data_IF_496183306407
#
_entry.id   IF_496183306407
#
_cell.length_a   1.000
_cell.length_b   1.000
_cell.length_c   1.000
_cell.angle_alpha   90.00
_cell.angle_beta   90.00
_cell.angle_gamma   90.00
#
_symmetry.space_group_name_H-M   'P 1'
#
loop_
_entity.id
_entity.type
_entity.pdbx_description
1 polymer ?
#
# COMPACT_ATOMS: atom_id res chain seq x y z
N UNK A 1 -15.38 -33.15 -66.28
CA UNK A 1 -14.56 -33.39 -64.99
C UNK A 1 -14.82 -32.12 -63.88
N UNK A 2 -15.99 -31.91 -64.01
CA UNK A 2 -16.38 -30.94 -63.11
C UNK A 2 -17.36 -31.18 -61.75
N UNK A 3 -17.01 -32.15 -61.02
CA UNK A 3 -17.49 -32.64 -59.78
C UNK A 3 -16.86 -33.16 -58.57
N UNK A 4 -15.82 -32.06 -58.69
CA UNK A 4 -14.84 -32.82 -57.42
C UNK A 4 -14.32 -31.42 -56.31
N UNK A 5 -14.98 -30.32 -57.08
CA UNK A 5 -14.33 -28.86 -56.25
C UNK A 5 -16.35 -28.54 -55.54
N UNK A 6 -17.11 -28.93 -55.57
CA UNK A 6 -18.38 -28.51 -55.23
C UNK A 6 -18.47 -29.27 -53.38
N UNK A 7 -17.66 -30.00 -53.42
CA UNK A 7 -17.71 -30.71 -52.13
C UNK A 7 -17.17 -30.24 -50.83
N UNK A 8 -16.38 -29.51 -51.09
CA UNK A 8 -15.68 -28.23 -49.77
C UNK A 8 -16.38 -27.10 -49.48
N UNK A 9 -17.47 -26.75 -50.07
CA UNK A 9 -18.47 -25.47 -49.79
C UNK A 9 -19.73 -25.81 -49.29
N UNK A 10 -19.78 -26.94 -48.35
CA UNK A 10 -20.43 -27.41 -46.88
C UNK A 10 -19.76 -27.73 -45.69
N UNK A 11 -18.83 -26.47 -45.76
CA UNK A 11 -18.07 -26.33 -44.55
C UNK A 11 -20.14 -25.41 -43.76
N UNK A 12 -20.30 -26.43 -42.47
CA UNK A 12 -21.59 -26.33 -41.96
C UNK A 12 -20.67 -24.86 -40.99
N UNK A 13 -21.58 -23.62 -41.66
CA UNK A 13 -21.58 -22.29 -40.49
C UNK A 13 -22.18 -22.39 -39.41
N UNK A 14 -20.73 -23.52 -38.49
CA UNK A 14 -21.11 -23.60 -36.94
C UNK A 14 -21.13 -21.87 -36.65
N UNK A 15 -22.04 -20.80 -36.48
CA UNK A 15 -22.09 -19.83 -35.69
C UNK A 15 -21.57 -20.01 -34.47
N UNK A 16 -20.25 -19.22 -34.32
CA UNK A 16 -19.88 -19.36 -32.52
C UNK A 16 -20.70 -18.73 -31.78
N UNK A 17 -21.76 -18.42 -31.51
CA UNK A 17 -22.74 -17.96 -30.96
C UNK A 17 -24.22 -18.33 -31.35
N UNK A 18 -25.14 -18.35 -30.31
CA UNK A 18 -26.57 -18.31 -30.78
C UNK A 18 -27.03 -17.15 -31.18
N UNK A 19 -27.86 -17.12 -32.32
CA UNK A 19 -28.53 -16.08 -32.68
C UNK A 19 -29.21 -15.77 -31.35
N UNK A 20 -30.40 -14.11 -31.83
CA UNK A 20 -30.98 -13.54 -30.63
C UNK A 20 -32.09 -14.72 -30.56
N UNK A 21 -32.68 -15.34 -31.62
CA UNK A 21 -34.25 -15.78 -31.31
C UNK A 21 -33.69 -17.14 -30.71
N UNK A 22 -32.62 -17.95 -30.84
CA UNK A 22 -31.88 -18.89 -30.18
C UNK A 22 -31.99 -18.63 -28.86
N UNK A 23 -31.12 -17.87 -28.74
CA UNK A 23 -31.14 -16.95 -27.01
C UNK A 23 -32.31 -16.87 -26.62
N UNK A 24 -33.43 -16.21 -27.20
CA UNK A 24 -34.64 -15.97 -26.66
C UNK A 24 -35.12 -17.33 -26.18
N UNK A 25 -35.20 -18.50 -27.02
CA UNK A 25 -36.13 -19.64 -26.58
C UNK A 25 -35.32 -20.10 -25.46
N UNK A 26 -33.83 -20.42 -25.63
CA UNK A 26 -32.69 -20.95 -24.54
C UNK A 26 -33.22 -20.14 -23.15
N UNK A 27 -33.68 -19.03 -22.87
CA UNK A 27 -34.03 -17.89 -21.79
C UNK A 27 -35.60 -18.76 -21.23
N UNK A 28 -36.47 -18.90 -21.89
CA UNK A 28 -37.83 -19.43 -21.68
C UNK A 28 -37.76 -20.75 -20.64
N UNK A 29 -36.56 -21.09 -20.97
CA UNK A 29 -36.14 -22.60 -19.96
C UNK A 29 -34.84 -22.59 -18.64
N UNK A 30 -34.91 -21.28 -18.86
CA UNK A 30 -33.88 -20.61 -17.53
C UNK A 30 -34.13 -20.93 -16.29
N UNK A 31 -35.87 -20.88 -16.22
CA UNK A 31 -36.10 -20.58 -15.01
C UNK A 31 -36.65 -21.99 -14.21
N UNK A 32 -37.01 -22.89 -15.28
CA UNK A 32 -37.23 -24.45 -15.06
C UNK A 32 -35.68 -24.83 -14.25
N UNK A 33 -34.25 -24.86 -15.64
CA UNK A 33 -33.04 -25.10 -14.98
C UNK A 33 -33.09 -24.41 -13.41
N UNK A 34 -33.30 -23.67 -13.16
CA UNK A 34 -32.56 -22.49 -11.77
C UNK A 34 -33.58 -23.23 -10.53
N UNK A 35 -34.61 -23.62 -10.95
CA UNK A 35 -35.79 -24.15 -10.15
C UNK A 35 -35.39 -25.94 -9.45
N UNK A 36 -34.70 -26.45 -10.65
CA UNK A 36 -34.48 -27.88 -10.71
C UNK A 36 -33.29 -27.96 -10.28
N UNK A 37 -31.88 -27.10 -9.96
CA UNK A 37 -30.86 -27.72 -9.43
C UNK A 37 -30.02 -26.61 -8.82
N UNK A 38 -31.24 -25.58 -8.16
CA UNK A 38 -30.24 -24.54 -7.67
C UNK A 38 -31.86 -23.78 -6.71
N UNK A 39 -32.95 -24.71 -6.51
CA UNK A 39 -34.03 -24.21 -5.74
C UNK A 39 -33.84 -24.92 -4.28
N UNK A 40 -32.90 -26.49 -4.32
CA UNK A 40 -32.97 -27.11 -2.84
C UNK A 40 -31.15 -27.58 -2.90
N UNK A 41 -31.24 -27.11 -1.46
CA UNK A 41 -30.04 -27.33 -0.47
C UNK A 41 -28.93 -29.01 -0.59
N UNK A 42 -29.49 -29.78 -2.11
CA UNK A 42 -28.80 -31.16 -2.24
C UNK A 42 -27.53 -30.96 -3.01
N UNK A 43 -26.37 -31.66 -2.95
CA UNK A 43 -25.71 -31.86 -3.88
C UNK A 43 -26.04 -32.55 -5.36
N UNK A 44 -26.24 -32.20 -6.44
CA UNK A 44 -26.65 -32.72 -7.23
C UNK A 44 -25.26 -33.66 -7.92
N UNK A 45 -25.73 -34.73 -8.10
CA UNK A 45 -25.06 -35.91 -8.94
C UNK A 45 -24.19 -35.66 -9.71
N UNK A 46 -23.34 -35.96 -10.10
CA UNK A 46 -22.02 -35.42 -11.36
C UNK A 46 -23.04 -36.02 -12.65
N UNK A 47 -23.57 -35.20 -13.58
CA UNK A 47 -23.66 -35.32 -14.98
C UNK A 47 -25.41 -35.49 -15.29
N UNK A 48 -25.95 -35.72 -14.09
CA UNK A 48 -27.27 -35.01 -13.95
C UNK A 48 -27.66 -33.76 -14.87
N UNK A 49 -26.63 -32.79 -14.65
CA UNK A 49 -27.19 -31.25 -15.42
C UNK A 49 -27.10 -31.52 -16.86
N UNK A 50 -26.29 -32.53 -17.46
CA UNK A 50 -25.70 -32.77 -18.59
C UNK A 50 -26.77 -33.32 -19.50
N UNK A 51 -27.45 -34.05 -18.68
CA UNK A 51 -28.24 -35.37 -18.97
C UNK A 51 -29.73 -34.51 -19.44
N UNK A 52 -30.16 -33.42 -18.20
CA UNK A 52 -30.91 -32.64 -18.25
C UNK A 52 -31.07 -31.68 -19.34
N UNK A 53 -30.46 -30.88 -19.75
CA UNK A 53 -30.43 -30.76 -21.19
C UNK A 53 -30.48 -31.58 -22.29
N UNK A 54 -29.93 -32.43 -22.77
CA UNK A 54 -29.95 -33.65 -23.63
C UNK A 54 -31.33 -34.11 -24.03
N UNK A 55 -32.08 -34.37 -22.64
CA UNK A 55 -33.39 -34.91 -22.57
C UNK A 55 -34.63 -33.64 -22.72
N UNK A 56 -34.45 -32.67 -22.13
CA UNK A 56 -35.02 -31.64 -22.16
C UNK A 56 -35.35 -30.20 -23.20
N UNK A 57 -34.19 -29.83 -23.60
CA UNK A 57 -33.58 -29.12 -23.72
C UNK A 57 -33.05 -29.47 -25.70
N UNK A 58 -32.28 -30.43 -25.94
CA UNK A 58 -31.98 -30.42 -26.98
C UNK A 58 -33.17 -31.33 -28.14
N UNK A 59 -34.30 -31.54 -27.61
CA UNK A 59 -34.64 -31.98 -28.46
C UNK A 59 -36.03 -30.69 -29.25
N UNK A 60 -36.62 -29.83 -28.04
CA UNK A 60 -36.91 -28.58 -28.59
C UNK A 60 -36.12 -28.22 -28.77
N UNK A 61 -34.98 -27.81 -29.01
CA UNK A 61 -34.13 -26.91 -29.89
C UNK A 61 -33.95 -27.32 -31.07
N UNK A 62 -33.90 -28.58 -31.80
CA UNK A 62 -33.90 -29.32 -33.00
C UNK A 62 -34.85 -28.77 -33.69
N UNK A 63 -35.99 -29.26 -33.16
CA UNK A 63 -37.10 -28.87 -33.89
C UNK A 63 -37.68 -27.70 -34.19
N UNK A 64 -37.43 -26.60 -33.13
CA UNK A 64 -38.12 -24.95 -33.75
C UNK A 64 -36.87 -24.63 -34.26
N UNK A 65 -35.56 -24.87 -33.89
CA UNK A 65 -34.45 -24.18 -35.47
C UNK A 65 -33.98 -24.90 -36.84
N UNK A 66 -34.22 -26.32 -36.55
CA UNK A 66 -33.02 -27.28 -37.45
C UNK A 66 -34.48 -28.21 -37.94
N UNK A 67 -35.34 -27.92 -38.94
CA UNK A 67 -36.73 -28.68 -38.94
C UNK A 67 -35.84 -29.38 -40.31
N UNK A 68 -34.97 -28.88 -41.02
CA UNK A 68 -34.14 -29.38 -42.53
C UNK A 68 -32.98 -30.69 -41.82
N UNK A 69 -33.35 -31.92 -42.23
CA UNK A 69 -32.36 -32.72 -41.70
C UNK A 69 -30.99 -31.94 -42.18
N UNK A 70 -30.80 -31.59 -43.45
CA UNK A 70 -29.62 -31.33 -44.15
C UNK A 70 -28.56 -30.05 -43.71
N UNK A 71 -29.24 -29.21 -42.64
CA UNK A 71 -28.76 -28.36 -41.77
C UNK A 71 -28.30 -28.69 -40.29
N UNK A 72 -28.71 -30.08 -39.98
CA UNK A 72 -28.58 -30.18 -38.36
C UNK A 72 -26.67 -30.20 -38.29
N UNK A 73 -26.33 -29.23 -37.59
CA UNK A 73 -24.90 -29.28 -36.90
C UNK A 73 -24.31 -30.51 -36.02
N UNK A 74 -23.48 -31.04 -35.60
CA UNK A 74 -23.22 -32.52 -35.16
C UNK A 74 -23.86 -31.76 -33.44
N UNK A 75 -24.61 -33.19 -33.69
CA UNK A 75 -25.52 -33.49 -32.07
C UNK A 75 -24.74 -33.35 -31.18
N UNK A 76 -23.54 -33.79 -31.01
CA UNK A 76 -22.75 -34.23 -29.76
C UNK A 76 -22.04 -32.81 -29.25
N UNK A 77 -22.09 -31.91 -30.73
CA UNK A 77 -21.09 -30.42 -30.37
C UNK A 77 -22.46 -29.26 -29.65
N UNK A 78 -23.59 -29.50 -30.57
CA UNK A 78 -24.67 -28.67 -30.19
C UNK A 78 -25.56 -28.98 -28.50
N UNK A 79 -25.17 -30.23 -28.39
CA UNK A 79 -25.82 -30.23 -27.15
C UNK A 79 -24.60 -30.09 -25.98
N UNK A 80 -23.09 -30.25 -26.07
CA UNK A 80 -22.54 -29.85 -25.07
C UNK A 80 -22.50 -27.99 -24.91
N UNK A 81 -22.73 -27.44 -25.79
CA UNK A 81 -22.78 -26.01 -26.56
C UNK A 81 -24.04 -25.87 -25.40
N UNK A 82 -25.32 -26.06 -25.95
CA UNK A 82 -26.28 -26.13 -25.35
C UNK A 82 -26.09 -25.71 -23.21
N UNK A 83 -25.38 -27.20 -23.17
CA UNK A 83 -25.42 -27.14 -21.99
C UNK A 83 -24.00 -26.11 -21.53
N UNK A 84 -22.82 -26.08 -21.92
CA UNK A 84 -22.35 -25.09 -21.73
C UNK A 84 -23.08 -23.34 -21.31
N UNK A 85 -24.49 -23.46 -22.33
CA UNK A 85 -24.86 -21.91 -22.12
C UNK A 85 -25.41 -21.82 -20.72
N UNK A 86 -26.46 -22.79 -20.37
CA UNK A 86 -27.13 -22.93 -19.07
C UNK A 86 -26.16 -22.79 -17.70
N UNK A 87 -25.11 -23.63 -18.14
CA UNK A 87 -24.14 -23.55 -17.03
C UNK A 87 -23.28 -22.20 -16.53
N UNK A 88 -23.29 -21.52 -17.75
CA UNK A 88 -22.85 -20.43 -17.55
C UNK A 88 -23.89 -19.21 -17.03
N UNK A 89 -25.38 -19.64 -16.62
CA UNK A 89 -26.44 -19.00 -16.44
C UNK A 89 -26.87 -19.10 -14.55
N UNK A 90 -25.94 -20.08 -13.97
CA UNK A 90 -26.38 -19.52 -12.37
C UNK A 90 -26.64 -18.81 -12.25
N UNK A 91 -27.68 -18.66 -11.42
CA UNK A 91 -28.24 -17.37 -10.91
C UNK A 91 -27.13 -15.62 -11.13
N UNK A 92 -28.44 -14.85 -11.72
CA UNK A 92 -27.29 -13.60 -12.21
C UNK A 92 -27.43 -12.92 -10.62
N UNK A 93 -28.35 -13.21 -10.00
CA UNK A 93 -28.83 -12.94 -8.51
C UNK A 93 -27.70 -13.09 -7.64
N UNK A 94 -27.39 -13.84 -7.17
CA UNK A 94 -26.02 -14.85 -6.69
C UNK A 94 -24.61 -14.66 -7.43
N UNK A 95 -24.39 -13.81 -8.36
CA UNK A 95 -23.15 -13.18 -8.69
C UNK A 95 -23.30 -12.09 -6.90
N UNK A 96 -22.73 -13.05 -5.89
CA UNK A 96 -22.56 -12.62 -4.68
C UNK A 96 -20.62 -11.78 -5.62
N UNK A 97 -19.77 -11.02 -5.47
CA UNK A 97 -18.97 -10.08 -5.94
C UNK A 97 -17.85 -10.97 -6.81
N UNK A 98 -18.06 -10.97 -8.21
CA UNK A 98 -17.96 -12.23 -8.64
C UNK A 98 -16.35 -12.25 -8.56
N UNK A 99 -16.06 -13.17 -7.56
CA UNK A 99 -14.48 -13.19 -6.93
C UNK A 99 -13.55 -12.71 -8.27
N UNK A 100 -13.02 -10.74 -7.79
CA UNK A 100 -12.24 -10.78 -8.60
C UNK A 100 -10.98 -11.59 -8.42
N UNK A 101 -10.56 -12.55 -9.18
CA UNK A 101 -9.34 -13.39 -9.38
C UNK A 101 -8.56 -11.86 -9.37
N UNK A 102 -8.41 -11.86 -7.91
CA UNK A 102 -7.51 -10.88 -7.21
C UNK A 102 -6.25 -10.87 -7.94
N UNK A 103 -5.84 -10.28 -8.94
CA UNK A 103 -4.77 -9.90 -9.94
C UNK A 103 -3.30 -10.66 -8.96
N UNK A 104 -3.22 -11.57 -8.56
CA UNK A 104 -2.22 -11.78 -7.88
C UNK A 104 -0.65 -10.89 -8.24
N UNK A 105 -0.32 -10.14 -7.41
CA UNK A 105 0.25 -8.90 -7.67
C UNK A 105 1.93 -9.71 -7.58
N UNK A 106 2.00 -11.16 -7.11
CA UNK A 106 2.86 -11.85 -7.28
C UNK A 106 3.57 -12.44 -8.30
N UNK A 107 3.36 -12.01 -9.58
CA UNK A 107 3.80 -12.74 -10.84
C UNK A 107 5.02 -12.41 -10.87
N UNK A 108 5.60 -13.79 -10.96
CA UNK A 108 7.03 -13.43 -11.49
C UNK A 108 7.15 -12.77 -12.81
N UNK A 109 8.76 -12.02 -12.57
CA UNK A 109 8.23 -11.28 -14.40
C UNK A 109 9.22 -12.03 -15.59
N UNK A 110 8.24 -11.81 -16.60
CA UNK A 110 8.30 -12.77 -17.41
C UNK A 110 9.40 -12.29 -18.46
N UNK A 111 9.96 -13.47 -19.22
CA UNK A 111 11.66 -13.41 -20.10
C UNK A 111 10.56 -12.07 -20.85
N UNK A 112 10.88 -11.70 -21.34
CA UNK A 112 10.82 -10.30 -22.49
C UNK A 112 11.96 -11.19 -23.40
N UNK A 113 10.87 -10.55 -24.73
CA UNK A 113 11.74 -10.33 -26.41
C UNK A 113 12.26 -8.61 -26.61
N UNK A 114 12.80 -8.82 -27.28
CA UNK A 114 13.67 -7.23 -27.47
C UNK A 114 12.77 -6.63 -28.16
N UNK A 115 11.59 -6.70 -28.70
CA UNK A 115 10.06 -6.01 -29.10
C UNK A 115 9.73 -5.26 -27.61
N UNK A 116 9.39 -6.38 -26.76
CA UNK A 116 8.85 -6.25 -24.97
C UNK A 116 9.86 -5.73 -24.88
N UNK A 117 11.46 -5.36 -24.50
CA UNK A 117 11.97 -4.47 -23.80
C UNK A 117 11.87 -3.34 -24.50
N UNK A 118 12.27 -3.24 -25.39
CA UNK A 118 11.77 -1.91 -26.35
C UNK A 118 10.45 -1.37 -25.81
N UNK A 119 9.46 -1.91 -26.01
CA UNK A 119 8.55 -1.25 -25.01
C UNK A 119 8.17 -0.83 -23.52
N UNK A 120 9.13 -1.49 -23.31
CA UNK A 120 9.46 -1.45 -21.52
C UNK A 120 9.95 0.33 -21.54
N UNK A 121 11.65 0.01 -22.10
CA UNK A 121 12.13 1.46 -22.45
C UNK A 121 11.66 2.36 -23.06
N UNK A 122 10.51 2.57 -24.39
CA UNK A 122 10.56 3.44 -25.14
C UNK A 122 8.55 3.82 -24.51
N UNK A 123 8.29 3.16 -23.65
CA UNK A 123 6.97 3.27 -22.82
C UNK A 123 6.28 4.78 -23.30
N UNK A 124 6.67 5.48 -23.06
CA UNK A 124 6.00 7.07 -23.23
C UNK A 124 5.66 7.71 -24.79
N UNK A 125 6.64 7.15 -25.47
CA UNK A 125 7.14 8.00 -26.72
C UNK A 125 5.70 6.71 -27.28
N UNK A 126 5.70 5.23 -27.10
CA UNK A 126 4.56 4.48 -27.67
C UNK A 126 3.06 5.15 -27.15
N UNK A 127 3.23 5.64 -25.64
CA UNK A 127 2.14 5.61 -25.63
C UNK A 127 1.32 7.05 -26.13
N UNK A 128 2.01 7.70 -26.22
CA UNK A 128 1.97 9.64 -27.39
C UNK A 128 1.72 9.50 -28.87
N UNK A 129 2.55 8.71 -29.09
CA UNK A 129 1.86 8.14 -30.47
C UNK A 129 0.51 7.61 -30.53
N UNK A 130 0.48 6.87 -29.74
CA UNK A 130 -1.11 6.12 -29.46
C UNK A 130 -2.11 7.11 -29.12
N UNK A 131 -1.63 8.42 -28.73
CA UNK A 131 -2.67 9.30 -28.46
C UNK A 131 -2.67 10.09 -29.59
N UNK A 132 -1.43 10.66 -30.65
CA UNK A 132 -2.00 11.23 -31.69
C UNK A 132 -2.91 10.85 -32.39
N UNK A 133 -2.42 9.39 -32.88
CA UNK A 133 -3.83 8.24 -33.39
C UNK A 133 -5.19 8.56 -33.23
N UNK A 134 -5.21 8.65 -31.94
CA UNK A 134 -6.92 9.04 -31.78
C UNK A 134 -7.19 10.09 -32.44
N UNK A 135 -6.97 11.21 -32.58
CA UNK A 135 -7.65 12.53 -33.79
C UNK A 135 -7.23 11.76 -35.27
N UNK A 136 -6.84 10.49 -35.63
CA UNK A 136 -6.95 10.07 -36.86
C UNK A 136 -7.98 8.97 -37.08
N UNK A 137 -8.71 8.12 -36.45
CA UNK A 137 -9.45 7.01 -36.12
C UNK A 137 -10.09 6.89 -35.07
N UNK A 138 -11.49 7.31 -35.14
CA UNK A 138 -12.43 7.17 -33.65
C UNK A 138 -12.90 6.04 -33.75
N UNK A 139 -12.44 5.13 -33.96
CA UNK A 139 -13.35 3.83 -33.91
C UNK A 139 -12.40 2.38 -33.37
N UNK A 140 -11.03 2.58 -33.03
CA UNK A 140 -10.45 1.70 -32.43
C UNK A 140 -10.33 1.50 -31.16
N UNK A 141 -10.15 0.31 -30.64
CA UNK A 141 -10.20 -0.16 -28.88
C UNK A 141 -8.54 0.61 -28.65
N UNK A 142 -8.60 0.98 -27.31
CA UNK A 142 -7.31 1.60 -27.21
C UNK A 142 -5.79 0.48 -27.10
N UNK A 143 -6.19 -0.27 -26.47
CA UNK A 143 -5.88 -1.46 -26.89
C UNK A 143 -4.70 -1.62 -28.03
N UNK A 144 -5.62 -1.78 -29.45
CA UNK A 144 -5.10 -1.84 -30.53
C UNK A 144 -4.23 -0.71 -30.90
N UNK A 145 -4.96 0.30 -30.75
CA UNK A 145 -3.82 1.65 -31.05
C UNK A 145 -2.36 1.38 -30.22
N UNK A 146 -2.25 1.23 -29.04
CA UNK A 146 -1.21 1.07 -28.38
C UNK A 146 -0.27 0.33 -28.66
N UNK A 147 -1.30 -1.21 -29.42
CA UNK A 147 -0.24 -2.30 -30.24
C UNK A 147 0.54 -1.87 -31.45
N UNK A 148 -0.74 -0.87 -32.05
CA UNK A 148 -0.02 -0.44 -33.61
C UNK A 148 1.15 0.16 -33.51
N UNK A 149 0.64 1.30 -32.83
CA UNK A 149 2.42 2.16 -32.46
C UNK A 149 3.15 1.33 -31.85
N UNK A 150 3.44 0.83 -30.93
CA UNK A 150 4.34 -0.14 -30.45
C UNK A 150 5.20 -0.76 -31.89
N UNK A 151 4.39 -1.29 -32.75
CA UNK A 151 4.70 -1.94 -33.62
C UNK A 151 5.88 -1.23 -34.68
N UNK A 152 4.88 -0.23 -35.36
CA UNK A 152 5.30 0.71 -36.01
C UNK A 152 6.45 2.05 -35.39
N UNK A 153 6.83 1.64 -34.20
CA UNK A 153 8.34 2.32 -33.87
C UNK A 153 9.04 1.34 -34.16
N UNK A 154 9.06 -0.13 -33.79
CA UNK A 154 10.02 -0.92 -33.86
C UNK A 154 10.12 -1.39 -35.45
N UNK A 155 9.33 -1.05 -36.17
CA UNK A 155 9.33 -1.71 -37.81
C UNK A 155 10.55 -0.43 -38.22
N UNK A 156 10.40 0.45 -38.01
CA UNK A 156 11.12 1.96 -37.87
C UNK A 156 12.67 2.10 -37.59
N UNK A 157 13.15 0.59 -37.06
CA UNK A 157 14.41 0.72 -36.15
C UNK A 157 15.55 0.05 -36.86
N UNK A 158 16.46 0.45 -37.25
CA UNK A 158 17.31 -0.12 -37.88
C UNK A 158 18.06 -1.20 -37.50
N UNK A 159 18.42 -2.58 -38.78
CA UNK A 159 18.44 -3.77 -37.64
C UNK A 159 19.69 -4.28 -36.72
N UNK A 160 20.35 -3.11 -36.85
CA UNK A 160 21.69 -3.16 -35.21
C UNK A 160 20.78 -2.56 -34.35
N UNK A 161 20.00 -1.93 -34.27
CA UNK A 161 19.31 -1.19 -33.05
C UNK A 161 18.45 -2.24 -32.68
N UNK A 162 17.99 -3.13 -33.20
CA UNK A 162 16.89 -4.09 -33.23
C UNK A 162 17.73 -5.18 -32.40
N UNK A 163 18.66 -5.20 -33.16
CA UNK A 163 19.60 -6.46 -32.24
C UNK A 163 20.45 -6.35 -30.84
N UNK A 164 20.53 -4.50 -30.89
CA UNK A 164 20.85 -4.18 -29.71
C UNK A 164 19.48 -4.21 -28.33
N UNK A 165 18.31 -4.13 -28.85
CA UNK A 165 16.79 -4.63 -28.00
C UNK A 165 17.21 -6.15 -27.93
N UNK A 166 17.28 -6.63 -28.53
CA UNK A 166 17.48 -8.56 -28.21
C UNK A 166 18.32 -8.91 -27.65
N UNK A 167 19.79 -8.21 -28.00
CA UNK A 167 20.88 -8.38 -26.59
C UNK A 167 20.54 -8.09 -25.18
N UNK A 168 20.21 -6.68 -25.45
CA UNK A 168 19.43 -6.33 -23.97
C UNK A 168 18.42 -7.10 -23.41
N UNK A 169 17.71 -7.52 -24.09
CA UNK A 169 16.35 -8.12 -23.40
C UNK A 169 16.99 -9.54 -22.92
N UNK A 170 17.73 -10.29 -23.40
CA UNK A 170 18.66 -11.72 -23.38
C UNK A 170 19.20 -11.17 -21.91
N UNK A 171 20.38 -10.32 -22.12
CA UNK A 171 20.63 -9.77 -20.34
C UNK A 171 20.11 -10.02 -19.40
N UNK A 172 18.51 -9.14 -19.78
CA UNK A 172 17.42 -9.22 -18.70
C UNK A 172 16.98 -10.49 -18.18
N UNK A 173 16.58 -11.38 -19.10
CA UNK A 173 16.13 -12.49 -19.32
C UNK A 173 17.82 -13.35 -18.47
N UNK A 174 18.32 -13.27 -18.41
CA UNK A 174 19.80 -13.84 -17.78
C UNK A 174 19.75 -13.69 -16.64
N UNK A 175 19.50 -12.25 -16.05
CA UNK A 175 19.19 -11.87 -14.63
C UNK A 175 17.63 -12.33 -13.67
N UNK A 176 16.65 -12.43 -14.93
CA UNK A 176 15.85 -13.81 -13.90
C UNK A 176 15.90 -14.70 -13.39
N UNK A 177 16.82 -15.47 -14.58
CA UNK A 177 16.89 -16.67 -14.14
C UNK A 177 18.03 -16.92 -13.28
N UNK A 178 19.13 -15.76 -13.60
CA UNK A 178 20.25 -15.64 -12.08
C UNK A 178 19.47 -15.48 -10.52
N UNK A 179 17.73 -15.07 -10.83
CA UNK A 179 17.32 -14.53 -9.52
C UNK A 179 17.94 -12.50 -9.00
N UNK A 180 17.20 -11.98 -8.29
CA UNK A 180 17.74 -10.80 -7.80
C UNK A 180 18.85 -11.04 -7.00
N UNK A 181 19.92 -10.32 -7.49
CA UNK A 181 21.22 -9.96 -6.49
C UNK A 181 20.79 -9.66 -5.19
N UNK A 182 21.82 -9.49 -4.69
CA UNK A 182 22.08 -9.02 -3.25
C UNK A 182 21.63 -7.53 -3.10
N UNK A 183 22.23 -6.68 -3.58
CA UNK A 183 21.55 -5.03 -4.37
C UNK A 183 19.74 -5.05 -4.72
N UNK A 184 20.18 -6.02 -5.85
CA UNK A 184 18.51 -5.71 -6.34
C UNK A 184 17.50 -6.30 -5.26
N UNK A 185 17.47 -6.98 -4.22
CA UNK A 185 16.67 -7.49 -3.28
C UNK A 185 16.69 -6.02 -2.06
N UNK A 186 17.99 -5.86 -2.28
CA UNK A 186 17.84 -4.41 -1.08
C UNK A 186 16.94 -3.25 -1.64
N UNK A 187 17.43 -3.37 -2.96
CA UNK A 187 16.85 -1.74 -3.85
C UNK A 187 15.07 -2.22 -3.80
N UNK A 188 15.13 -3.22 -4.35
CA UNK A 188 14.00 -3.23 -4.76
C UNK A 188 12.86 -3.99 -3.66
N UNK A 189 13.18 -5.59 -3.01
CA UNK A 189 12.91 -5.66 -1.95
C UNK A 189 12.38 -5.05 -0.66
N UNK A 190 13.69 -3.48 -0.64
CA UNK A 190 12.62 -2.39 -0.02
C UNK A 190 11.71 -2.17 -0.16
N UNK A 191 11.41 -1.75 -1.45
CA UNK A 191 9.80 -0.99 -2.04
C UNK A 191 9.05 -2.73 -1.61
N UNK A 192 9.16 -3.74 -1.89
CA UNK A 192 8.42 -4.73 -1.86
C UNK A 192 7.87 -5.05 -0.48
N UNK A 193 9.12 -4.19 0.64
CA UNK A 193 8.75 -4.63 2.41
C UNK A 193 7.49 -3.99 3.00
N UNK A 194 7.24 -2.52 2.05
CA UNK A 194 5.77 -1.89 2.27
C UNK A 194 4.69 -2.58 1.94
N UNK A 195 4.82 -3.22 0.61
CA UNK A 195 3.71 -4.39 0.29
C UNK A 195 3.97 -5.73 1.18
N UNK A 196 4.42 -5.88 1.78
CA UNK A 196 4.99 -7.36 2.35
C UNK A 196 3.42 -7.67 2.97
N UNK A 197 2.80 -6.86 3.72
CA UNK A 197 1.89 -7.56 4.41
C UNK A 197 0.66 -7.43 3.16
N UNK A 198 0.32 -6.94 2.15
CA UNK A 198 -0.64 -7.14 1.03
C UNK A 198 -0.40 -8.36 -0.07
N UNK A 199 0.89 -8.88 0.46
CA UNK A 199 1.17 -9.73 -0.56
C UNK A 199 1.32 -11.17 0.00
N UNK A 200 1.28 -11.56 1.20
CA UNK A 200 1.16 -12.37 1.67
C UNK A 200 -0.09 -12.62 2.32
N UNK A 201 -0.95 -11.72 2.47
CA UNK A 201 -2.08 -12.23 2.36
C UNK A 201 -2.95 -12.41 1.47
N UNK A 202 -2.42 -11.64 0.17
CA UNK A 202 -3.15 -12.54 -1.16
C UNK A 202 -2.69 -14.24 -1.41
N UNK A 203 -1.42 -14.16 -1.16
CA UNK A 203 -1.16 -15.73 -1.01
C UNK A 203 -1.33 -16.50 -0.45
N UNK A 204 -2.18 -16.57 0.44
CA UNK A 204 -2.18 -17.11 1.51
C UNK A 204 -4.40 -16.98 1.16
N UNK A 205 -4.84 -16.14 0.73
CA UNK A 205 -6.42 -16.11 0.41
C UNK A 205 -6.14 -17.26 -1.31
N UNK A 206 -5.64 -17.67 -1.68
CA UNK A 206 -5.32 -18.16 -2.87
C UNK A 206 -5.10 -19.59 -2.33
N UNK A 207 -5.11 -19.93 -1.14
CA UNK A 207 -5.18 -21.01 -0.17
C UNK A 207 -6.38 -21.45 0.39
N UNK A 208 -7.38 -20.44 0.81
CA UNK A 208 -8.36 -20.77 1.68
C UNK A 208 -9.73 -20.61 0.06
N UNK A 209 -10.31 -21.65 0.38
CA UNK A 209 -11.66 -22.05 -0.05
C UNK A 209 -11.58 -23.47 -1.08
N UNK A 210 -12.99 -23.83 -1.35
CA UNK A 210 -13.36 -25.04 -1.85
C UNK A 210 -12.98 -25.26 -3.80
N UNK A 211 -11.89 -25.15 -3.77
CA UNK A 211 -11.18 -25.07 -5.19
C UNK A 211 -10.01 -26.06 -5.64
N UNK A 212 -9.89 -26.03 -7.04
CA UNK A 212 -8.38 -26.50 -7.09
C UNK A 212 -7.21 -26.97 -6.54
N UNK A 213 -6.98 -25.37 -5.90
CA UNK A 213 -5.80 -25.06 -5.28
C UNK A 213 -6.10 -24.68 -3.54
N UNK A 214 -7.28 -25.03 -2.80
CA UNK A 214 -7.69 -24.50 -1.63
C UNK A 214 -8.00 -25.40 -1.27
N UNK A 215 -7.84 -25.54 0.20
CA UNK A 215 -7.59 -26.30 1.50
C UNK A 215 -8.87 -26.64 1.59
N UNK A 216 -10.01 -26.01 1.44
CA UNK A 216 -11.34 -25.50 1.89
C UNK A 216 -11.40 -24.22 3.08
N UNK A 217 -12.55 -24.57 3.87
CA UNK A 217 -12.72 -23.86 4.82
C UNK A 217 -11.46 -23.31 5.85
N UNK A 218 -10.15 -22.73 5.83
CA UNK A 218 -8.97 -22.35 6.09
C UNK A 218 -9.33 -21.25 6.28
N UNK A 219 -8.83 -20.61 8.02
CA UNK A 219 -8.16 -19.24 8.05
C UNK A 219 -6.89 -19.35 8.87
N UNK A 220 -6.15 -18.15 8.01
CA UNK A 220 -4.77 -18.10 8.59
C UNK A 220 -4.71 -16.52 9.00
N UNK A 221 -3.90 -17.04 9.73
CA UNK A 221 -3.32 -15.58 10.83
C UNK A 221 -1.86 -15.73 10.76
N UNK A 222 -1.52 -14.53 10.23
CA UNK A 222 -0.29 -13.97 10.19
C UNK A 222 0.05 -12.96 11.03
N UNK A 223 1.83 -12.78 11.65
CA UNK A 223 2.36 -12.18 12.13
C UNK A 223 3.53 -12.18 11.37
N UNK A 224 4.25 -11.28 11.49
CA UNK A 224 5.76 -10.70 10.49
C UNK A 224 6.31 -9.69 11.18
N UNK A 225 7.44 -9.97 10.88
CA UNK A 225 8.52 -8.53 11.20
C UNK A 225 9.65 -8.24 10.05
N UNK A 226 10.09 -7.02 9.75
CA UNK A 226 11.07 -6.58 8.74
C UNK A 226 11.91 -5.41 9.60
N UNK A 227 13.19 -4.90 9.43
CA UNK A 227 13.55 -4.27 9.50
C UNK A 227 13.37 -3.12 8.53
N UNK A 228 12.96 -2.39 8.90
CA UNK A 228 13.17 -0.81 8.04
C UNK A 228 14.54 -0.16 7.72
N UNK A 229 14.77 0.78 6.81
CA UNK A 229 16.07 1.28 6.05
C UNK A 229 16.75 2.26 7.47
N UNK A 230 15.89 2.27 8.67
CA UNK A 230 16.33 3.12 9.83
C UNK A 230 16.36 2.19 10.89
N UNK A 231 16.76 1.11 10.64
CA UNK A 231 16.86 -0.19 11.82
C UNK A 231 15.77 -0.34 12.64
N UNK A 232 15.13 0.28 12.24
CA UNK A 232 13.77 0.08 13.15
C UNK A 232 12.92 -1.27 13.12
N UNK A 233 12.66 -1.85 14.04
CA UNK A 233 11.44 -3.17 13.59
C UNK A 233 10.53 -3.15 13.31
N UNK A 234 9.66 -2.92 12.54
CA UNK A 234 8.50 -3.02 11.62
C UNK A 234 7.64 -4.60 12.44
N UNK A 235 6.52 -4.84 12.61
CA UNK A 235 6.17 -6.03 12.96
C UNK A 235 4.92 -5.65 12.42
N UNK A 236 4.17 -6.57 11.51
CA UNK A 236 2.79 -6.79 11.10
C UNK A 236 1.59 -7.73 11.39
N UNK A 237 0.53 -7.68 10.95
CA UNK A 237 -0.49 -8.71 11.34
C UNK A 237 -1.61 -8.83 10.39
N UNK A 238 -1.97 -9.63 9.83
CA UNK A 238 -3.27 -9.62 9.31
C UNK A 238 -3.82 -11.24 9.14
N UNK A 239 -5.07 -11.07 9.26
CA UNK A 239 -6.34 -12.21 8.27
C UNK A 239 -6.89 -12.64 7.70
N UNK A 240 -6.67 -13.76 6.86
CA UNK A 240 -7.42 -14.12 5.76
C UNK A 240 -8.55 -14.98 5.97
N UNK A 241 -9.77 -15.09 5.51
CA UNK A 241 -10.39 -16.13 6.01
C UNK A 241 -11.38 -16.19 4.99
N UNK A 242 -12.43 -17.01 4.23
CA UNK A 242 -13.53 -16.69 3.57
C UNK A 242 -14.99 -16.11 3.87
N UNK A 243 -14.67 -16.11 4.98
CA UNK A 243 -16.06 -15.61 5.48
C UNK A 243 -16.00 -14.25 5.73
N UNK A 244 -17.13 -13.66 5.18
CA UNK A 244 -17.68 -11.92 5.35
C UNK A 244 -17.22 -11.43 6.89
N UNK A 245 -17.11 -11.88 7.95
CA UNK A 245 -16.64 -11.35 9.65
C UNK A 245 -15.31 -11.54 9.17
N UNK A 246 -14.67 -10.46 8.73
CA UNK A 246 -13.17 -10.43 8.83
C UNK A 246 -12.61 -9.82 10.04
N UNK A 247 -13.15 -10.31 11.35
CA UNK A 247 -13.11 -9.86 12.71
C UNK A 247 -11.64 -11.17 12.86
N UNK A 248 -10.86 -10.08 12.98
CA UNK A 248 -9.33 -10.94 12.62
C UNK A 248 -8.71 -11.38 14.11
N UNK A 249 -7.96 -12.47 14.24
CA UNK A 249 -7.85 -13.53 15.19
C UNK A 249 -7.78 -12.46 16.65
N UNK A 250 -7.07 -11.56 16.53
CA UNK A 250 -6.97 -10.31 17.37
C UNK A 250 -7.82 -10.11 18.50
N UNK A 251 -8.83 -10.13 17.99
CA UNK A 251 -10.47 -9.85 18.58
C UNK A 251 -10.81 -11.03 19.30
N UNK A 252 -10.77 -12.26 18.89
CA UNK A 252 -10.74 -13.34 19.68
C UNK A 252 -9.72 -14.14 20.73
N UNK A 253 -8.47 -13.78 20.53
CA UNK A 253 -7.53 -14.43 21.67
C UNK A 253 -7.67 -13.05 22.66
N UNK A 254 -7.78 -13.42 23.93
CA UNK A 254 -7.47 -12.76 25.02
C UNK A 254 -6.26 -11.75 25.50
N UNK A 255 -6.07 -10.44 25.85
CA UNK A 255 -5.26 -10.00 25.78
C UNK A 255 -3.66 -9.86 24.47
N UNK A 256 -4.48 -9.92 23.65
CA UNK A 256 -3.71 -10.59 22.24
C UNK A 256 -2.35 -9.53 22.24
N UNK A 257 -2.06 -7.82 22.65
CA UNK A 257 -1.28 -7.50 22.58
C UNK A 257 0.14 -7.86 23.49
N UNK A 258 -0.52 -7.82 25.30
CA UNK A 258 0.53 -8.31 25.74
C UNK A 258 1.10 -10.00 25.53
N UNK A 259 -0.24 -11.10 25.63
CA UNK A 259 -0.07 -12.32 25.33
C UNK A 259 0.82 -12.87 24.10
N UNK A 260 0.70 -12.43 22.96
CA UNK A 260 1.03 -12.79 21.75
C UNK A 260 2.31 -11.51 20.94
N UNK A 261 1.59 -10.58 20.95
CA UNK A 261 2.38 -9.27 20.15
C UNK A 261 3.45 -8.59 20.57
N UNK A 262 3.71 -8.85 21.96
CA UNK A 262 4.93 -8.18 22.80
C UNK A 262 6.12 -9.33 22.35
N UNK A 263 5.65 -10.50 23.13
CA UNK A 263 6.84 -11.62 23.21
C UNK A 263 6.98 -11.47 21.72
N UNK A 264 6.50 -11.65 20.51
CA UNK A 264 6.35 -11.81 19.01
C UNK A 264 7.66 -10.50 18.61
N UNK A 265 7.22 -9.68 19.40
CA UNK A 265 8.20 -8.28 18.92
C UNK A 265 9.59 -8.51 19.71
N UNK A 266 9.48 -8.92 20.79
CA UNK A 266 10.88 -8.89 21.52
C UNK A 266 11.69 -10.33 20.78
N UNK A 267 10.98 -11.62 20.62
CA UNK A 267 11.68 -12.19 19.50
C UNK A 267 12.18 -11.79 18.63
N UNK A 268 11.71 -11.07 17.49
CA UNK A 268 12.00 -10.82 16.38
C UNK A 268 12.65 -9.82 16.63
N UNK A 269 13.38 -9.05 17.49
CA UNK A 269 13.94 -7.57 17.67
C UNK A 269 15.72 -8.86 18.50
N UNK A 270 15.20 -10.10 18.38
CA UNK A 270 16.21 -10.95 18.69
C UNK A 270 16.88 -11.64 17.26
N UNK A 271 16.37 -11.85 16.66
CA UNK A 271 16.49 -12.93 15.95
C UNK A 271 17.03 -12.80 13.97
N UNK A 272 15.89 -10.94 14.02
CA UNK A 272 16.32 -10.32 13.25
C UNK A 272 17.70 -9.54 13.08
N UNK A 273 19.02 -9.55 12.34
CA UNK A 273 20.24 -9.21 12.32
C UNK A 273 20.01 -7.66 11.73
N UNK A 274 20.56 -6.86 13.21
CA UNK A 274 20.89 -5.61 13.17
C UNK A 274 22.35 -4.96 12.17
N UNK A 275 21.94 -4.67 10.70
CA UNK A 275 23.01 -4.86 9.81
C UNK A 275 22.95 -3.00 9.92
N UNK A 276 23.59 -2.37 10.69
CA UNK A 276 24.96 -1.16 10.35
C UNK A 276 25.87 -1.79 9.56
N UNK A 277 26.51 -0.64 8.71
CA UNK A 277 27.62 -0.90 8.10
C UNK A 277 28.51 -0.57 9.65
N UNK A 278 28.65 -1.27 10.50
CA UNK A 278 30.01 -1.29 10.93
C UNK A 278 31.44 -0.55 10.64
N UNK A 279 31.15 0.53 10.72
CA UNK A 279 32.96 1.02 11.00
C UNK A 279 33.45 0.47 12.33
N UNK A 280 34.38 -0.09 11.88
CA UNK A 280 35.11 -1.23 12.80
C UNK A 280 36.06 0.03 14.20
N UNK A 281 35.54 -0.58 15.26
CA UNK A 281 36.33 0.78 16.28
C UNK A 281 36.05 0.37 17.52
N UNK A 282 36.30 -0.20 18.54
CA UNK A 282 36.54 -0.19 20.01
C UNK A 282 35.30 -0.71 21.03
N UNK A 283 35.33 -1.62 21.90
CA UNK A 283 35.33 -1.80 23.27
C UNK A 283 34.46 -0.41 24.15
N UNK A 284 32.97 -1.24 24.75
CA UNK A 284 33.08 -1.48 25.78
C UNK A 284 31.72 -0.97 26.41
N UNK A 285 31.04 -1.98 27.57
CA UNK A 285 29.54 -2.11 27.42
C UNK A 285 28.84 -0.50 28.27
N UNK A 286 28.01 -0.59 27.50
CA UNK A 286 26.41 -0.64 28.41
C UNK A 286 25.18 -0.13 27.72
N UNK A 287 24.23 -0.75 28.47
CA UNK A 287 22.72 0.01 28.05
C UNK A 287 22.39 1.30 27.53
N UNK A 288 21.24 1.00 26.34
CA UNK A 288 20.39 1.64 25.80
C UNK A 288 20.60 2.44 24.61
N UNK A 289 19.22 2.42 24.02
CA UNK A 289 19.57 3.19 22.85
C UNK A 289 20.59 3.68 21.84
N UNK A 290 21.09 3.08 20.91
CA UNK A 290 21.94 3.19 20.07
C UNK A 290 21.12 4.90 19.15
N UNK A 291 20.91 6.29 19.60
CA UNK A 291 20.82 7.03 19.07
C UNK A 291 22.14 7.48 18.78
N UNK A 292 22.62 7.63 17.40
CA UNK A 292 24.01 8.03 16.32
C UNK A 292 24.36 9.40 17.29
N UNK A 293 25.69 8.82 17.98
CA UNK A 293 26.32 9.87 19.22
C UNK A 293 27.37 11.13 18.04
N UNK A 294 26.35 11.84 17.49
CA UNK A 294 27.08 12.93 16.90
C UNK A 294 27.97 12.98 18.35
N UNK A 295 29.30 13.48 17.98
CA UNK A 295 29.82 14.27 19.59
C UNK A 295 29.59 15.71 19.04
N UNK A 296 28.68 16.21 19.92
CA UNK A 296 28.80 17.19 20.35
C UNK A 296 29.81 18.22 21.25
N UNK A 297 30.50 19.00 20.63
CA UNK A 297 31.37 19.67 20.96
C UNK A 297 31.33 20.65 22.00
N UNK A 298 32.03 21.19 23.00
CA UNK A 298 31.58 22.63 23.59
C UNK A 298 32.30 23.05 23.00
N UNK A 299 31.42 24.86 23.03
CA UNK A 299 32.41 25.89 22.66
C UNK A 299 33.64 26.30 23.91
N UNK A 300 34.00 27.12 23.91
CA UNK A 300 35.00 27.37 24.56
C UNK A 300 33.89 28.31 25.29
N UNK A 301 33.03 28.93 25.25
CA UNK A 301 31.85 29.74 25.58
C UNK A 301 30.65 28.63 26.68
N UNK A 302 31.20 27.69 26.92
CA UNK A 302 30.23 26.58 27.57
C UNK A 302 29.01 25.89 26.76
N UNK A 303 28.79 26.30 25.56
CA UNK A 303 27.83 26.36 24.65
C UNK A 303 28.19 24.74 23.69
N UNK A 304 26.75 23.99 23.35
CA UNK A 304 26.85 23.24 22.19
C UNK A 304 27.11 23.70 21.70
N UNK A 305 27.96 22.80 20.18
CA UNK A 305 27.98 23.17 18.92
C UNK A 305 28.10 21.95 18.23
N UNK A 306 27.01 21.79 17.44
CA UNK A 306 26.60 21.03 16.15
C UNK A 306 28.16 20.80 15.36
N UNK A 307 28.50 19.53 14.76
CA UNK A 307 29.37 19.31 13.71
C UNK A 307 28.75 19.68 12.76
N UNK A 308 29.42 20.34 11.53
CA UNK A 308 29.64 20.94 9.84
C UNK A 308 28.50 19.66 9.85
N UNK A 309 27.30 19.69 9.93
CA UNK A 309 25.82 18.93 8.72
C UNK A 309 25.36 19.16 7.49
N UNK A 310 25.24 18.93 6.64
CA UNK A 310 24.40 18.77 5.75
C UNK A 310 22.87 18.64 5.99
N UNK A 311 22.29 19.90 6.13
CA UNK A 311 20.76 19.01 6.40
C UNK A 311 20.29 17.99 5.52
N UNK A 312 20.54 18.67 4.18
CA UNK A 312 19.97 18.03 2.98
C UNK A 312 20.50 16.29 3.23
N UNK A 313 21.58 16.09 3.73
CA UNK A 313 21.69 14.58 3.83
C UNK A 313 21.22 13.81 5.17
N UNK A 314 20.48 14.56 6.21
CA UNK A 314 20.34 13.83 6.87
C UNK A 314 19.02 13.39 7.30
N UNK A 315 18.68 12.16 7.07
CA UNK A 315 17.34 11.93 7.20
C UNK A 315 15.91 12.56 8.32
N UNK A 316 14.82 12.75 7.90
CA UNK A 316 13.60 12.85 9.19
C UNK A 316 13.97 12.72 10.60
N UNK A 317 14.12 11.46 11.09
CA UNK A 317 13.88 10.60 12.44
C UNK A 317 15.76 11.45 12.88
N UNK A 318 16.55 11.30 12.27
CA UNK A 318 18.45 11.57 12.61
C UNK A 318 18.04 13.36 13.26
N UNK A 319 17.10 13.95 12.49
CA UNK A 319 17.03 15.32 12.55
C UNK A 319 16.43 15.58 13.91
N UNK A 320 15.36 14.68 13.73
CA UNK A 320 14.45 14.63 15.56
C UNK A 320 15.35 14.75 16.34
N UNK A 321 16.49 13.60 16.28
CA UNK A 321 17.35 13.41 17.60
C UNK A 321 18.69 14.35 17.59
N UNK A 322 18.80 14.76 16.32
CA UNK A 322 20.21 15.63 16.61
C UNK A 322 19.24 17.09 17.59
N UNK A 323 18.32 17.28 17.00
CA UNK A 323 17.42 18.31 17.65
C UNK A 323 17.07 18.34 18.93
N UNK A 324 16.58 17.04 19.02
CA UNK A 324 16.36 16.76 20.48
C UNK A 324 17.78 16.78 21.38
N UNK A 325 18.73 16.52 20.98
CA UNK A 325 20.11 15.87 21.51
C UNK A 325 20.77 17.44 22.29
N UNK A 326 20.90 18.27 20.76
CA UNK A 326 21.34 19.84 20.78
C UNK A 326 20.45 20.96 22.42
N UNK A 327 19.02 20.59 22.28
CA UNK A 327 18.09 21.31 23.11
C UNK A 327 18.78 19.99 24.76
N UNK A 328 18.88 19.17 25.03
CA UNK A 328 19.60 18.66 25.92
C UNK A 328 20.51 19.25 26.57
N UNK A 329 21.67 19.40 25.82
CA UNK A 329 22.92 19.89 26.17
C UNK A 329 22.81 21.33 26.56
N UNK A 330 22.03 22.03 25.49
CA UNK A 330 22.00 23.59 25.45
C UNK A 330 20.97 23.89 27.08
N UNK A 331 20.30 22.82 27.48
CA UNK A 331 19.38 22.72 29.05
C UNK A 331 21.35 22.66 29.98
N UNK A 332 21.20 21.89 29.89
CA UNK A 332 22.77 21.27 30.68
C UNK A 332 23.76 22.66 30.66
N UNK A 333 24.09 23.37 29.73
CA UNK A 333 25.19 24.70 30.01
C UNK A 333 24.33 25.57 30.19
N UNK A 334 23.24 25.62 30.66
CA UNK A 334 22.23 26.83 31.30
C UNK A 334 22.32 27.14 32.81
N UNK A 335 23.17 26.56 33.04
CA UNK A 335 23.05 26.21 35.27
C UNK A 335 21.98 25.46 35.55
N UNK A 336 20.73 25.59 35.02
CA UNK A 336 19.49 24.54 35.51
C UNK A 336 20.06 23.18 35.35
N UNK A 337 20.58 22.63 34.24
CA UNK A 337 20.84 21.14 34.12
C UNK A 337 22.53 20.75 35.03
N UNK A 338 23.20 21.60 35.45
CA UNK A 338 24.25 21.41 36.13
C UNK A 338 24.12 20.49 37.63
N UNK A 339 22.87 20.64 38.03
CA UNK A 339 22.42 19.88 39.05
C UNK A 339 21.42 18.61 38.27
N UNK A 340 22.26 17.16 38.36
CA UNK A 340 21.68 16.38 37.72
C UNK A 340 20.22 15.90 37.84
N UNK A 341 19.59 16.42 37.82
CA UNK A 341 17.95 16.34 38.48
C UNK A 341 17.09 17.26 38.03
N UNK A 342 17.03 18.17 36.72
CA UNK A 342 16.44 18.78 36.43
C UNK A 342 16.60 18.38 34.70
N UNK A 343 15.01 17.62 34.40
CA UNK A 343 14.49 17.04 33.11
C UNK A 343 14.51 18.65 32.28
N UNK A 344 15.04 18.31 30.94
CA UNK A 344 14.38 19.53 29.55
C UNK A 344 12.68 19.68 29.96
N UNK A 345 12.38 21.03 30.16
CA UNK A 345 11.20 21.27 29.92
C UNK A 345 10.36 21.27 29.01
N UNK A 346 9.86 19.80 28.19
CA UNK A 346 9.58 19.61 26.78
C UNK A 346 8.08 20.19 26.83
N UNK A 347 7.40 20.32 27.79
CA UNK A 347 6.25 20.81 28.02
C UNK A 347 5.80 22.32 27.58
N UNK A 348 6.76 23.15 28.15
CA UNK A 348 6.92 24.08 27.69
C UNK A 348 7.73 24.48 26.58
N UNK A 349 8.38 23.79 26.03
CA UNK A 349 8.96 24.06 24.73
C UNK A 349 8.11 23.27 23.58
N UNK A 350 7.12 22.65 23.86
CA UNK A 350 5.74 22.12 23.17
C UNK A 350 4.90 23.51 22.50
N UNK A 351 5.25 24.19 23.28
CA UNK A 351 3.82 25.94 23.52
C UNK A 351 4.96 26.97 23.12
N UNK A 352 4.05 27.99 22.20
CA UNK A 352 4.47 29.09 21.97
C UNK A 352 4.99 29.92 23.40
N UNK A 353 4.46 29.55 24.63
CA UNK A 353 5.27 30.52 25.49
C UNK A 353 6.20 30.20 26.27
N UNK A 354 7.27 30.38 25.09
CA UNK A 354 8.95 30.08 25.37
C UNK A 354 9.36 30.90 26.19
N UNK A 355 8.79 32.21 26.33
CA UNK A 355 9.71 33.38 26.48
C UNK A 355 10.10 33.38 27.66
N UNK A 356 9.38 32.34 28.60
CA UNK A 356 9.62 31.93 30.49
C UNK A 356 10.98 31.08 30.61
N UNK A 357 11.62 30.51 29.77
CA UNK A 357 12.57 29.50 29.54
C UNK A 357 13.68 30.12 28.44
N UNK A 358 13.26 30.83 27.26
CA UNK A 358 14.63 31.10 26.48
C UNK A 358 14.78 32.54 26.68
N UNK A 359 15.93 33.12 26.84
CA UNK A 359 16.78 34.77 26.50
C UNK A 359 16.74 35.60 25.29
N UNK A 360 16.42 34.80 24.28
CA UNK A 360 15.69 35.42 22.75
C UNK A 360 14.53 34.27 22.18
N UNK A 361 13.62 34.42 22.37
CA UNK A 361 12.75 33.04 21.44
C UNK A 361 12.33 33.41 19.76
N UNK A 362 13.03 34.67 19.57
CA UNK A 362 12.67 35.23 18.51
C UNK A 362 12.54 34.75 17.08
N UNK A 363 13.98 33.71 16.89
CA UNK A 363 14.32 32.94 15.88
C UNK A 363 13.53 31.94 15.97
N UNK A 364 12.89 31.70 17.16
CA UNK A 364 12.02 30.20 16.93
C UNK A 364 10.39 30.72 17.15
N UNK A 365 10.27 31.44 17.31
CA UNK A 365 8.59 32.30 17.74
C UNK A 365 7.80 31.79 16.97
N UNK A 366 8.02 31.32 15.62
CA UNK A 366 7.22 31.40 14.32
C UNK A 366 6.94 29.47 14.22
N UNK A 367 7.63 28.77 15.24
CA UNK A 367 7.64 27.11 15.08
C UNK A 367 6.06 26.81 16.17
N UNK A 368 5.04 26.24 16.28
CA UNK A 368 3.99 25.74 16.85
C UNK A 368 4.60 25.13 18.57
N UNK A 369 5.80 24.23 17.86
CA UNK A 369 6.47 23.59 19.22
C UNK A 369 7.88 23.15 18.72
N UNK A 370 9.21 23.58 19.94
CA UNK A 370 10.02 22.92 19.81
C UNK A 370 10.65 21.52 20.22
N UNK A 371 10.01 21.00 21.38
CA UNK A 371 9.50 19.63 21.12
C UNK A 371 10.03 18.48 19.76
N UNK A 372 10.96 17.68 19.34
CA UNK A 372 11.16 17.29 18.51
C UNK A 372 9.81 16.21 18.71
N UNK A 373 9.27 15.51 19.67
CA UNK A 373 8.03 14.70 19.65
C UNK A 373 7.00 15.02 18.77
N UNK A 374 6.70 16.62 19.06
CA UNK A 374 6.07 16.98 18.26
C UNK A 374 5.68 17.97 17.20
N UNK A 375 6.78 18.14 16.87
CA UNK A 375 7.24 19.15 15.62
C UNK A 375 6.97 18.42 14.29
N UNK A 376 6.71 19.24 13.51
CA UNK A 376 6.24 19.09 12.05
C UNK A 376 8.09 18.17 11.53
N UNK A 377 8.14 17.49 10.74
CA UNK A 377 9.30 17.00 10.12
C UNK A 377 9.80 18.12 9.05
N UNK A 378 8.99 19.49 8.61
CA UNK A 378 9.41 20.51 8.14
C UNK A 378 10.28 21.28 9.01
N UNK A 379 9.26 21.77 10.23
CA UNK A 379 9.81 22.53 11.23
C UNK A 379 11.20 21.99 11.87
N UNK A 380 11.21 20.65 12.52
CA UNK A 380 12.40 20.24 12.70
C UNK A 380 13.91 20.02 11.77
N UNK A 381 13.61 20.88 10.76
CA UNK A 381 14.09 20.78 9.67
C UNK A 381 14.91 22.55 9.42
N UNK A 382 13.77 23.30 9.94
CA UNK A 382 14.05 24.46 9.68
C UNK A 382 14.63 24.99 11.13
N UNK A 383 13.97 24.37 12.37
CA UNK A 383 14.70 24.52 13.32
C UNK A 383 16.03 24.08 13.55
N UNK A 384 16.75 22.93 12.67
CA UNK A 384 18.30 22.42 12.84
C UNK A 384 19.02 23.56 11.73
N UNK A 385 18.44 23.74 10.93
CA UNK A 385 18.59 25.04 9.94
C UNK A 385 19.13 26.22 10.75
N UNK A 386 18.52 26.83 11.44
CA UNK A 386 18.30 28.09 12.45
C UNK A 386 19.62 27.79 13.16
N UNK A 387 19.72 26.46 13.71
CA UNK A 387 20.74 26.50 14.65
C UNK A 387 22.19 26.37 14.04
N UNK A 388 22.33 25.66 13.19
CA UNK A 388 23.30 25.62 12.49
C UNK A 388 23.68 26.77 11.47
N UNK A 389 22.91 27.72 10.86
CA UNK A 389 22.71 29.25 10.08
C UNK A 389 23.82 30.18 11.68
N UNK A 390 22.97 29.98 12.87
CA UNK A 390 23.30 31.05 13.55
C UNK A 390 25.13 30.53 14.47
N UNK A 391 25.04 29.00 14.14
CA UNK A 391 26.35 28.55 14.45
C UNK A 391 27.14 29.08 13.69
N UNK A 392 27.00 28.98 12.60
CA UNK A 392 27.86 29.56 11.08
C UNK A 392 28.25 31.05 10.96
N UNK A 393 27.64 31.82 12.02
CA UNK A 393 27.34 33.48 12.39
C UNK A 393 28.17 33.42 13.58
N UNK A 394 29.07 32.57 14.58
CA UNK A 394 29.39 32.65 15.62
C UNK A 394 28.24 32.74 16.73
N UNK A 395 27.01 33.20 16.34
CA UNK A 395 25.74 33.08 17.51
C UNK A 395 25.25 32.11 17.71
N UNK A 396 24.92 31.77 19.35
CA UNK A 396 24.29 31.02 19.78
C UNK A 396 22.71 31.16 19.42
N UNK A 397 22.52 30.02 19.17
CA UNK A 397 21.02 29.65 18.57
C UNK A 397 19.77 29.89 19.79
N UNK A 398 20.18 29.55 20.82
CA UNK A 398 19.49 29.46 21.70
C UNK A 398 20.08 29.14 22.74
N UNK A 399 19.63 30.37 23.89
CA UNK A 399 19.76 30.71 25.59
C UNK A 399 18.93 30.03 26.10
N UNK A 400 19.20 29.65 26.71
CA UNK A 400 17.98 29.18 28.42
C UNK A 400 18.71 30.50 29.41
N UNK A 401 16.89 30.74 29.67
CA UNK A 401 17.89 32.25 31.24
C UNK A 401 18.27 31.28 32.00
N UNK A 402 19.59 31.98 32.46
CA UNK A 402 19.95 31.27 33.96
C UNK A 402 19.38 31.19 35.22
N UNK A 403 19.34 30.48 35.93
CA UNK A 403 18.78 29.99 36.93
C UNK A 403 19.59 31.60 38.03
N UNK A 404 20.81 31.95 37.92
CA UNK A 404 21.10 32.70 38.65
C UNK A 404 20.58 34.57 38.93
N UNK A 405 20.02 34.39 37.10
CA UNK A 405 19.75 35.65 37.25
C UNK A 405 18.54 35.61 37.89
N UNK A 406 17.44 35.17 37.98
CA UNK A 406 16.21 35.09 38.37
C UNK A 406 16.45 35.27 40.16
N UNK A 407 17.76 35.13 40.93
CA UNK A 407 18.02 35.64 42.30
C UNK A 407 18.00 36.92 41.89
N UNK A 408 18.78 37.36 41.16
CA UNK A 408 19.22 39.04 41.13
C UNK A 408 18.37 40.16 40.94
N UNK A 409 17.28 39.42 40.27
CA UNK A 409 15.97 40.45 39.85
C UNK A 409 14.42 40.13 40.31
N UNK A 410 13.95 39.83 41.17
CA UNK A 410 12.35 39.16 40.77
C UNK A 410 11.75 40.60 40.31
N UNK A 411 11.30 40.14 39.22
CA UNK A 411 9.85 40.78 38.75
C UNK A 411 8.68 40.55 39.25
N UNK A 412 8.08 42.04 39.99
CA UNK A 412 7.10 42.01 40.44
C UNK A 412 6.26 41.02 40.51
N UNK A 413 5.86 40.41 41.19
CA UNK A 413 4.37 39.43 41.09
C UNK A 413 3.52 40.65 42.32
N UNK A 414 3.01 41.25 41.18
CA UNK A 414 1.84 41.69 42.18
C UNK A 414 0.60 40.47 42.52
N UNK A 415 0.48 40.12 43.18
CA UNK A 415 -0.30 39.33 43.95
C UNK A 415 -1.30 40.32 44.05
N UNK A 416 -2.54 39.84 43.37
CA UNK A 416 -4.06 40.43 44.25
C UNK A 416 -4.76 39.45 44.28
N UNK A 417 -4.60 39.41 46.01
CA UNK A 417 -5.69 38.42 46.54
C UNK A 417 -6.78 38.81 46.77
N UNK A 418 -7.94 38.16 46.64
CA UNK A 418 -9.63 38.58 46.84
C UNK A 418 -10.20 38.69 45.92
N UNK A 419 -11.51 38.67 45.66
CA UNK A 419 -12.75 38.09 46.96
C UNK A 419 -13.49 36.83 46.36
N UNK A 420 -14.00 36.19 47.48
CA UNK A 420 -14.95 35.13 47.19
C UNK A 420 -16.29 36.23 46.93
N UNK A 421 -17.19 36.04 45.78
CA UNK A 421 -18.74 36.43 45.83
C UNK A 421 -19.50 35.20 45.24
N UNK A 422 -20.42 34.09 46.10
CA UNK A 422 -21.07 33.26 45.23
C UNK A 422 -22.15 33.99 44.78
N UNK A 423 -22.18 33.62 43.32
CA UNK A 423 -23.72 33.57 42.66
C UNK A 423 -23.84 32.65 41.70
N UNK A 424 -25.16 32.23 42.35
CA UNK A 424 -26.09 31.07 41.52
C UNK A 424 -26.69 32.04 40.38
N UNK A 425 -26.34 31.48 39.44
CA UNK A 425 -27.21 31.71 38.18
C UNK A 425 -27.63 30.57 37.79
N UNK A 426 -28.47 29.72 37.86
CA UNK A 426 -29.90 28.57 37.00
C UNK A 426 -29.94 28.79 35.58
N UNK A 427 -28.75 27.90 34.54
CA UNK A 427 -28.98 28.22 33.30
C UNK A 427 -30.40 27.70 32.89
N UNK A 428 -31.75 28.18 32.32
CA UNK A 428 -33.17 27.99 32.01
C UNK A 428 -33.27 27.61 30.76
N UNK A 429 -33.36 26.42 30.24
CA UNK A 429 -33.86 25.89 29.40
C UNK A 429 -35.10 25.89 28.45
N UNK A 430 -35.36 26.62 28.56
CA UNK A 430 -36.42 26.96 27.85
C UNK A 430 -36.94 27.53 26.16
N UNK A 431 -36.88 26.69 25.05
CA UNK A 431 -36.99 26.85 23.38
C UNK A 431 -37.38 28.32 23.41
N UNK A 432 -37.20 29.11 21.99
CA UNK A 432 -37.96 30.21 21.75
C UNK A 432 -39.00 30.07 21.10
N UNK A 433 -39.89 31.14 21.41
CA UNK A 433 -41.31 31.60 20.83
C UNK A 433 -41.44 32.06 19.27
N UNK A 434 -42.57 31.41 19.45
CA UNK A 434 -42.40 31.97 17.52
C UNK A 434 -42.81 33.09 17.53
N UNK A 435 -42.07 34.39 16.05
CA UNK A 435 -42.87 35.34 15.81
C UNK A 435 -43.67 35.28 15.07
N UNK A 436 -44.74 36.56 15.68
CA UNK A 436 -46.35 36.80 15.25
C UNK A 436 -46.54 36.86 14.03
N UNK A 437 -46.92 36.82 13.03
CA UNK A 437 -48.13 36.90 11.90
C UNK A 437 -49.03 38.32 12.17
N UNK A 438 -48.26 39.43 11.61
CA UNK A 438 -49.87 40.18 10.82
C UNK A 438 -49.20 40.52 9.33
#
# INVERSE_FOLDING_TARGET
MTTLLEHHRVEIFLKNKFTDDETGFLRLHVPTWLATFYSTEGAVEKGVKKLWVDNNIYPLFIEKFYKDIAQKPNAQYLKDKLYRWFLNRKNSASRGPQSCRRRSLLKKPRSLGGLAYFALEKRDEITQQSRYKIASSPGDKPLDRYRAARRELWDALDEDTKALYQRKASEYNKTLVAGPTTEVIESVGRRNQDNIIQHTMEALGDLSGRHWRGHGDVAFFVMGACRRKDGQLSTFRGSVSNDEANDGFQTFAPDFENNIRAPFKEWASKVLPYSFPQKEGGAARDNGHNSMTIPMSVHEDGFPLLPGLDPDRVPPYEAKVIVRKYLEEAWKCSGYGSSHTLDVPWDILGTKDRSRILQDPKPFEHFQSLNPADASIGDTYNILGIILSQQGKGQQPLRFLNAIAHIAYPRRITETTNQVVAHNTRIDFSPPKPVGQA
#
